data_IF_916502908939
#
_entry.id   IF_916502908939
#
_cell.length_a   1.000
_cell.length_b   1.000
_cell.length_c   1.000
_cell.angle_alpha   90.00
_cell.angle_beta   90.00
_cell.angle_gamma   90.00
#
_symmetry.space_group_name_H-M   'P 1'
#
loop_
_entity.id
_entity.type
_entity.pdbx_description
1 polymer ?
#
# COMPACT_ATOMS: atom_id res chain seq x y z
N UNK A 1 27.61 11.30 -3.74
CA UNK A 1 26.16 11.16 -3.24
C UNK A 1 25.62 10.16 -4.18
N UNK A 2 24.55 9.35 -3.59
CA UNK A 2 24.31 8.12 -4.32
C UNK A 2 23.03 8.61 -5.38
N UNK A 3 23.21 8.46 -6.41
CA UNK A 3 22.68 8.46 -7.78
C UNK A 3 21.01 8.02 -7.36
N UNK A 4 19.85 8.92 -7.39
CA UNK A 4 18.16 7.86 -7.65
C UNK A 4 18.71 7.40 -8.43
N UNK A 5 17.89 6.05 -8.71
CA UNK A 5 18.00 4.94 -9.50
C UNK A 5 16.72 5.13 -10.95
N UNK A 6 15.18 5.72 -10.07
CA UNK A 6 14.33 6.08 -10.61
C UNK A 6 14.10 7.21 -10.90
N UNK A 7 15.14 7.95 -11.56
CA UNK A 7 15.20 9.12 -12.19
C UNK A 7 16.22 9.43 -13.18
N UNK A 8 15.63 9.71 -14.39
CA UNK A 8 17.06 10.17 -15.24
C UNK A 8 17.87 11.82 -15.05
N UNK A 9 18.59 12.17 -16.26
CA UNK A 9 19.23 12.97 -15.21
C UNK A 9 18.73 14.10 -15.56
N UNK A 10 17.59 14.18 -16.24
CA UNK A 10 16.61 15.68 -16.54
C UNK A 10 15.86 15.27 -15.46
N UNK A 11 15.45 14.95 -14.97
CA UNK A 11 14.70 15.02 -13.13
C UNK A 11 13.42 13.87 -13.52
N UNK A 12 13.52 13.20 -14.86
CA UNK A 12 11.60 12.61 -15.00
C UNK A 12 11.96 11.13 -14.45
N UNK A 13 11.05 10.66 -13.99
CA UNK A 13 10.48 9.47 -12.94
C UNK A 13 10.25 8.58 -14.60
N UNK A 14 11.44 7.31 -14.19
CA UNK A 14 11.50 5.98 -15.11
C UNK A 14 11.26 4.45 -14.64
N UNK A 15 11.32 3.96 -15.40
CA UNK A 15 10.99 2.37 -14.44
C UNK A 15 12.43 1.52 -15.27
N UNK A 16 13.32 1.32 -14.09
CA UNK A 16 14.67 0.71 -13.94
C UNK A 16 14.32 -0.50 -14.44
N UNK A 17 14.90 -1.08 -15.83
CA UNK A 17 15.13 -2.66 -16.09
C UNK A 17 16.00 -3.22 -15.24
N UNK A 18 15.29 -4.48 -14.71
CA UNK A 18 15.95 -5.07 -13.55
C UNK A 18 16.18 -6.22 -14.21
N UNK A 19 16.15 -6.98 -15.47
CA UNK A 19 15.59 -8.33 -16.53
C UNK A 19 17.22 -8.89 -16.30
N UNK A 20 18.10 -8.77 -15.93
CA UNK A 20 19.36 -9.02 -15.48
C UNK A 20 20.08 -9.24 -14.32
N UNK A 21 18.68 -9.16 -13.23
CA UNK A 21 19.01 -9.50 -12.11
C UNK A 21 18.52 -11.03 -11.88
N UNK A 22 18.87 -11.72 -10.70
CA UNK A 22 18.73 -13.33 -11.07
C UNK A 22 17.36 -13.62 -9.76
N UNK A 23 16.31 -13.72 -10.49
CA UNK A 23 15.14 -14.14 -9.66
C UNK A 23 15.59 -14.66 -8.18
N UNK A 24 14.86 -14.07 -7.05
CA UNK A 24 15.37 -14.46 -5.71
C UNK A 24 13.90 -14.32 -4.75
N UNK A 25 13.93 -15.03 -3.52
CA UNK A 25 12.63 -14.68 -2.71
C UNK A 25 13.20 -13.71 -2.05
N UNK A 26 11.78 -12.72 -2.02
CA UNK A 26 12.20 -11.22 -1.78
C UNK A 26 10.60 -11.22 -0.36
N UNK A 27 11.26 -10.42 0.75
CA UNK A 27 10.13 -10.12 1.56
C UNK A 27 10.14 -8.88 2.12
N UNK A 28 9.15 -8.17 2.07
CA UNK A 28 8.79 -7.16 2.87
C UNK A 28 7.90 -6.76 3.72
N UNK A 29 8.26 -6.12 4.89
CA UNK A 29 7.17 -5.69 5.89
C UNK A 29 6.85 -4.19 6.12
N UNK A 30 6.00 -3.55 6.69
CA UNK A 30 5.40 -2.19 6.57
C UNK A 30 4.28 -2.26 7.97
N UNK A 31 4.73 -0.79 8.55
CA UNK A 31 3.58 -0.70 9.35
C UNK A 31 2.85 0.90 9.78
N UNK A 32 1.59 0.83 9.85
CA UNK A 32 1.50 2.49 10.03
C UNK A 32 -0.05 1.80 11.29
N UNK A 33 0.10 3.53 11.36
CA UNK A 33 -1.19 4.01 12.58
C UNK A 33 -2.03 4.71 11.86
N UNK A 34 -3.49 4.98 12.41
CA UNK A 34 -4.34 5.90 11.75
C UNK A 34 -4.60 6.36 13.38
N UNK A 35 -4.87 7.59 13.88
CA UNK A 35 -4.84 8.51 15.09
C UNK A 35 -6.71 8.89 14.87
N UNK A 36 -7.63 8.44 15.61
CA UNK A 36 -8.95 8.38 16.16
C UNK A 36 -9.64 9.00 17.12
N UNK A 37 -10.62 9.30 17.47
CA UNK A 37 -11.08 9.97 18.73
C UNK A 37 -11.55 8.81 19.37
N UNK A 38 -11.56 8.96 20.96
CA UNK A 38 -12.20 8.17 22.03
C UNK A 38 -13.77 7.32 21.33
N UNK A 39 -14.47 8.14 20.96
CA UNK A 39 -16.10 7.52 21.11
C UNK A 39 -15.90 6.70 19.60
N UNK A 40 -14.89 7.35 18.43
CA UNK A 40 -14.99 6.04 17.50
C UNK A 40 -14.35 4.47 17.95
N UNK A 41 -13.19 5.19 18.76
CA UNK A 41 -12.27 3.97 19.40
C UNK A 41 -13.43 2.72 20.01
N UNK A 42 -14.13 3.57 20.83
CA UNK A 42 -15.01 2.97 21.65
C UNK A 42 -16.29 2.13 20.61
N UNK A 43 -16.69 3.05 19.87
CA UNK A 43 -17.69 2.40 18.66
C UNK A 43 -17.30 0.93 18.27
N UNK A 44 -15.75 0.95 17.50
CA UNK A 44 -14.85 0.00 16.85
C UNK A 44 -14.53 -1.00 17.84
N UNK A 45 -14.88 -1.19 19.35
CA UNK A 45 -14.01 -2.38 19.73
C UNK A 45 -15.56 -2.68 20.61
N UNK A 46 -16.33 -1.53 21.02
CA UNK A 46 -17.86 -2.35 20.92
C UNK A 46 -18.76 -2.87 19.92
N UNK A 47 -17.90 -3.36 18.81
CA UNK A 47 -18.04 -3.48 17.34
C UNK A 47 -19.74 -2.74 17.04
N UNK A 48 -20.32 -1.26 17.73
CA UNK A 48 -21.63 -0.26 17.59
C UNK A 48 -21.57 0.50 16.52
N UNK A 49 -20.77 -0.04 15.53
CA UNK A 49 -20.38 0.95 14.46
C UNK A 49 -21.53 0.52 13.18
N UNK A 50 -22.76 1.36 13.03
CA UNK A 50 -23.34 1.42 11.61
C UNK A 50 -22.94 0.53 10.83
N UNK A 51 -22.05 1.57 10.16
CA UNK A 51 -21.27 0.76 8.82
C UNK A 51 -21.01 -1.14 9.22
N UNK A 52 -21.11 -1.54 10.35
CA UNK A 52 -20.09 -3.02 10.03
C UNK A 52 -18.81 -2.81 10.62
N UNK A 53 -18.48 -4.37 10.27
CA UNK A 53 -16.61 -4.64 10.66
C UNK A 53 -16.37 -3.92 9.76
N UNK A 54 -15.65 -2.57 10.22
CA UNK A 54 -14.76 -1.76 8.99
C UNK A 54 -13.69 -2.59 9.45
N UNK A 55 -12.82 -3.14 11.07
CA UNK A 55 -11.51 -3.83 10.80
C UNK A 55 -11.65 -4.90 9.69
N UNK A 56 -12.47 -5.49 9.44
CA UNK A 56 -13.02 -6.45 8.73
C UNK A 56 -12.55 -5.96 7.09
N UNK A 57 -13.11 -5.23 7.05
CA UNK A 57 -13.38 -4.36 5.66
C UNK A 57 -11.83 -3.71 4.77
N UNK A 58 -11.33 -3.42 6.07
CA UNK A 58 -9.86 -2.33 5.70
C UNK A 58 -8.73 -3.80 5.33
N UNK A 59 -8.91 -4.93 6.61
CA UNK A 59 -7.85 -5.29 5.87
C UNK A 59 -7.97 -6.30 4.53
N UNK A 60 -8.97 -6.29 4.00
CA UNK A 60 -9.22 -7.04 2.49
C UNK A 60 -8.92 -6.10 1.86
N UNK A 61 -9.20 -4.73 1.86
CA UNK A 61 -8.82 -3.77 1.12
C UNK A 61 -7.46 -3.89 0.96
N UNK A 62 -6.64 -3.84 2.16
CA UNK A 62 -5.06 -3.58 2.34
C UNK A 62 -4.60 -4.46 1.00
N UNK A 63 -5.73 -6.10 1.34
CA UNK A 63 -4.51 -7.51 0.45
C UNK A 63 -4.83 -7.12 -0.68
N UNK A 64 -6.17 -6.52 -1.10
CA UNK A 64 -6.49 -5.84 -3.03
C UNK A 64 -5.77 -4.95 -2.87
N UNK A 65 -5.79 -3.58 -2.15
CA UNK A 65 -5.00 -2.72 -2.39
C UNK A 65 -3.22 -2.95 -2.98
N UNK A 66 -2.49 -4.20 -2.18
CA UNK A 66 -1.25 -4.53 -2.32
C UNK A 66 -1.01 -5.22 -3.42
N UNK A 67 -1.98 -5.92 -4.26
CA UNK A 67 -1.85 -6.70 -5.98
C UNK A 67 -2.01 -5.55 -6.95
N UNK A 68 -2.70 -4.61 -6.49
CA UNK A 68 -2.75 -3.59 -7.48
C UNK A 68 -2.31 -2.39 -7.43
N UNK A 69 -0.71 -2.46 -6.75
CA UNK A 69 0.02 -1.33 -6.62
C UNK A 69 0.68 -1.12 -7.99
N UNK A 70 0.89 -2.24 -9.06
CA UNK A 70 1.89 -1.41 -10.37
C UNK A 70 0.76 -1.70 -11.40
N UNK A 71 -0.80 -1.73 -11.21
CA UNK A 71 -1.88 -1.84 -11.87
C UNK A 71 -1.89 -0.98 -12.86
N UNK A 72 -1.41 -1.15 -13.95
CA UNK A 72 -2.25 -0.08 -14.96
C UNK A 72 -3.34 -0.10 -15.73
N UNK A 73 -4.41 1.04 -14.97
CA UNK A 73 -5.80 0.99 -15.72
C UNK A 73 -6.20 0.94 -16.68
N UNK A 74 -6.29 -0.09 -17.42
CA UNK A 74 -6.54 -0.24 -18.86
C UNK A 74 -8.29 0.44 -18.49
N UNK A 75 -8.60 2.03 -18.95
CA UNK A 75 -9.46 2.22 -18.85
C UNK A 75 -10.26 2.13 -20.47
N UNK A 76 -11.42 1.44 -20.57
CA UNK A 76 -12.78 1.23 -21.82
C UNK A 76 -13.15 2.15 -21.36
#
# INVERSE_FOLDING_TARGET
MSRLSHFDDEGNAIMVDVSCEEVTVRTAVAKDKIRINGLVMEAVTEHRLEKGDVLGVARVAGIIATKQRVEEKNEI
#
